data_IF_698496710589
#
_entry.id   IF_698496710589
#
_cell.length_a   1.000
_cell.length_b   1.000
_cell.length_c   1.000
_cell.angle_alpha   90.00
_cell.angle_beta   90.00
_cell.angle_gamma   90.00
#
_symmetry.space_group_name_H-M   'P 1'
#
loop_
_entity.id
_entity.type
_entity.pdbx_description
1 polymer ?
#
# COMPACT_ATOMS: atom_id res chain seq x y z
N UNK A 1 -1.12 -2.20 16.39
CA UNK A 1 -1.57 -1.35 14.69
C UNK A 1 -0.78 -2.82 14.18
N UNK A 2 -2.26 -2.81 12.95
CA UNK A 2 -2.49 -3.87 12.03
C UNK A 2 -0.98 -3.83 11.65
N UNK A 3 -0.33 -5.29 11.03
CA UNK A 3 0.83 -4.74 9.80
C UNK A 3 0.64 -5.66 8.37
N UNK A 4 -0.91 -4.82 8.20
CA UNK A 4 -1.44 -4.81 7.14
C UNK A 4 -1.46 -3.88 6.01
N UNK A 5 -1.02 -4.15 4.57
CA UNK A 5 -0.79 -3.32 3.79
C UNK A 5 -2.48 -2.83 2.80
N UNK A 6 -2.78 -1.88 3.04
CA UNK A 6 -3.99 -1.69 2.22
C UNK A 6 -3.79 -1.48 0.55
N UNK A 7 -4.71 -2.23 -0.12
CA UNK A 7 -4.01 -1.75 -1.55
C UNK A 7 -5.42 -1.40 -1.59
N UNK A 8 -5.81 -0.29 -2.92
CA UNK A 8 -6.07 0.82 -3.50
C UNK A 8 -5.89 1.22 -4.28
N UNK A 9 -6.74 1.51 -5.54
CA UNK A 9 -6.88 2.10 -7.00
C UNK A 9 -8.18 2.66 -7.29
N UNK A 10 -8.54 3.67 -8.24
CA UNK A 10 -9.83 3.63 -9.37
C UNK A 10 -9.97 2.45 -9.95
N UNK A 11 -11.31 2.58 -9.91
CA UNK A 11 -12.08 1.41 -10.75
C UNK A 11 -11.19 0.90 -12.34
N UNK A 12 -11.05 -0.49 -12.71
CA UNK A 12 -10.63 -0.96 -13.65
C UNK A 12 -9.09 -1.07 -13.73
N UNK A 13 -8.46 -0.64 -13.01
CA UNK A 13 -6.71 -0.46 -12.56
C UNK A 13 -6.40 -1.64 -12.50
N UNK A 14 -6.91 -2.84 -12.45
CA UNK A 14 -6.28 -4.40 -12.32
C UNK A 14 -6.42 -4.83 -11.15
N UNK A 15 -6.94 -3.77 -9.89
CA UNK A 15 -6.80 -4.07 -8.58
C UNK A 15 -7.41 -5.27 -8.01
N UNK A 16 -8.74 -5.98 -8.63
CA UNK A 16 -9.17 -7.49 -8.56
C UNK A 16 -8.18 -8.19 -9.00
N UNK A 17 -7.76 -8.02 -10.11
CA UNK A 17 -6.60 -9.09 -11.05
C UNK A 17 -5.51 -9.28 -10.25
N UNK A 18 -4.72 -8.26 -9.56
CA UNK A 18 -3.71 -8.58 -8.77
C UNK A 18 -4.40 -8.84 -7.24
N UNK A 19 -5.37 -8.92 -6.88
CA UNK A 19 -5.67 -9.47 -5.40
C UNK A 19 -6.38 -10.77 -5.55
N UNK A 20 -7.04 -10.95 -6.86
CA UNK A 20 -7.49 -12.52 -7.28
C UNK A 20 -5.90 -13.28 -6.90
N UNK A 21 -4.60 -13.01 -7.90
CA UNK A 21 -3.12 -13.43 -7.90
C UNK A 21 -2.63 -13.56 -6.68
N UNK A 22 -3.05 -12.46 -5.21
CA UNK A 22 -2.54 -12.50 -3.93
C UNK A 22 -3.36 -13.71 -3.50
N UNK A 23 -4.67 -13.93 -3.94
CA UNK A 23 -5.02 -14.67 -2.64
C UNK A 23 -4.95 -16.61 -3.60
N UNK A 24 -4.86 -16.23 -4.60
CA UNK A 24 -4.26 -17.34 -5.38
C UNK A 24 -3.24 -18.51 -5.29
N UNK A 25 -2.49 -17.41 -4.47
CA UNK A 25 -1.23 -18.19 -3.88
C UNK A 25 -1.62 -19.65 -2.57
N UNK A 26 -1.17 -21.24 -2.86
CA UNK A 26 -1.03 -21.73 -2.24
C UNK A 26 -0.52 -21.81 -0.62
N UNK A 27 0.31 -21.40 -0.84
CA UNK A 27 1.46 -21.41 0.29
C UNK A 27 0.48 -20.96 1.92
N UNK A 28 0.05 -19.89 1.78
CA UNK A 28 -0.37 -18.55 2.77
C UNK A 28 -1.62 -19.12 4.09
N UNK A 29 -2.23 -20.76 3.04
CA UNK A 29 -3.45 -20.41 4.18
C UNK A 29 -3.06 -21.77 5.34
N UNK A 30 -2.19 -22.41 5.39
CA UNK A 30 -1.54 -23.76 6.32
C UNK A 30 -0.97 -23.00 6.83
N UNK A 31 -0.12 -21.87 6.83
CA UNK A 31 1.10 -21.01 7.57
C UNK A 31 0.42 -20.54 8.88
N UNK A 32 -1.38 -20.00 8.96
CA UNK A 32 -1.93 -18.95 9.81
C UNK A 32 -3.37 -20.05 10.37
N UNK A 33 -3.08 -20.81 11.23
CA UNK A 33 -4.43 -21.68 12.05
C UNK A 33 -5.39 -21.24 12.28
N UNK A 34 -5.50 -19.75 12.54
CA UNK A 34 -6.31 -19.03 13.10
C UNK A 34 -6.71 -17.58 12.13
N UNK A 35 -6.93 -17.60 11.13
CA UNK A 35 -7.20 -17.11 10.30
C UNK A 35 -8.15 -17.41 9.30
N UNK A 36 -9.61 -16.67 10.11
CA UNK A 36 -10.79 -16.68 9.14
C UNK A 36 -10.45 -16.02 7.51
N UNK A 37 -10.49 -17.03 6.52
CA UNK A 37 -10.56 -16.52 5.29
C UNK A 37 -11.30 -15.17 5.20
N UNK A 38 -11.21 -14.43 5.31
CA UNK A 38 -11.68 -13.03 4.94
C UNK A 38 -11.51 -12.73 3.62
N UNK A 39 -12.65 -12.63 2.63
CA UNK A 39 -12.51 -12.90 0.71
C UNK A 39 -11.93 -11.39 0.71
N UNK A 40 -11.98 -10.81 1.71
CA UNK A 40 -10.80 -9.00 0.96
C UNK A 40 -9.03 -9.36 1.68
N UNK A 41 -9.01 -10.67 2.34
CA UNK A 41 -7.37 -10.46 2.67
C UNK A 41 -6.44 -11.56 1.70
N UNK A 42 -5.19 -11.10 1.14
CA UNK A 42 -4.31 -11.79 1.15
C UNK A 42 -2.92 -12.12 1.57
N UNK A 43 -2.50 -13.16 1.75
CA UNK A 43 -1.21 -13.49 2.66
C UNK A 43 -0.13 -13.74 1.39
N UNK A 44 0.97 -12.60 1.45
CA UNK A 44 1.84 -13.24 0.32
C UNK A 44 3.36 -13.69 1.45
N UNK A 45 4.00 -14.16 1.57
CA UNK A 45 5.65 -15.18 2.02
C UNK A 45 5.95 -14.42 1.43
N UNK A 46 7.35 -13.84 1.95
CA UNK A 46 8.31 -13.42 1.76
C UNK A 46 9.71 -14.46 1.61
N UNK A 47 10.03 -14.70 0.17
CA UNK A 47 11.24 -15.52 0.53
C UNK A 47 12.19 -14.92 0.56
N UNK A 48 13.17 -15.64 1.47
CA UNK A 48 14.53 -15.25 2.25
C UNK A 48 15.42 -16.49 2.02
N UNK A 49 16.50 -16.24 1.42
CA UNK A 49 17.57 -17.26 1.43
C UNK A 49 18.56 -17.44 2.61
N UNK A 50 17.80 -16.17 3.34
CA UNK A 50 18.59 -16.63 5.21
C UNK A 50 18.07 -17.68 5.68
N UNK A 51 16.71 -17.99 5.46
CA UNK A 51 15.89 -18.85 5.94
C UNK A 51 15.80 -20.16 4.94
N UNK A 52 16.56 -20.37 4.09
CA UNK A 52 16.75 -21.32 3.10
C UNK A 52 18.05 -22.26 3.61
N UNK A 53 19.10 -21.34 3.50
CA UNK A 53 20.19 -21.79 4.41
C UNK A 53 20.23 -22.22 5.89
N UNK A 54 19.08 -21.70 6.39
CA UNK A 54 19.04 -22.48 7.66
C UNK A 54 18.22 -23.34 8.16
N UNK A 55 17.48 -23.80 6.75
CA UNK A 55 16.75 -25.02 6.38
C UNK A 55 17.69 -26.11 5.91
N UNK A 56 18.13 -25.53 5.00
CA UNK A 56 19.37 -26.74 4.49
C UNK A 56 20.57 -27.03 5.71
N UNK A 57 21.10 -26.43 6.69
CA UNK A 57 21.79 -26.83 7.92
C UNK A 57 20.88 -27.50 8.69
N UNK A 58 19.78 -27.16 9.39
CA UNK A 58 18.87 -28.20 10.37
C UNK A 58 17.84 -29.00 9.61
N UNK A 59 17.45 -29.22 8.63
CA UNK A 59 16.50 -30.05 8.08
C UNK A 59 15.32 -30.05 9.10
N UNK A 60 14.88 -29.01 8.83
CA UNK A 60 13.52 -28.96 9.74
C UNK A 60 12.34 -29.86 9.22
N UNK A 61 11.39 -30.28 10.31
CA UNK A 61 9.96 -30.95 10.16
C UNK A 61 8.91 -29.62 9.10
N UNK A 62 9.60 -28.31 9.34
CA UNK A 62 8.69 -27.49 8.99
C UNK A 62 9.18 -25.78 8.62
N UNK A 63 9.16 -25.07 7.80
CA UNK A 63 9.87 -23.93 7.14
C UNK A 63 8.44 -22.99 7.25
N UNK A 64 8.53 -22.08 7.74
CA UNK A 64 7.48 -20.86 8.28
C UNK A 64 8.40 -19.20 7.50
N UNK A 65 8.04 -18.69 6.76
CA UNK A 65 8.44 -17.65 6.30
C UNK A 65 7.45 -16.41 7.21
N UNK A 66 8.71 -15.63 7.00
CA UNK A 66 7.56 -13.62 7.06
C UNK A 66 6.68 -13.64 6.29
N UNK A 67 5.46 -12.72 6.28
CA UNK A 67 4.36 -12.95 5.73
C UNK A 67 3.91 -11.41 5.13
N UNK A 68 3.55 -10.77 4.42
CA UNK A 68 2.94 -9.57 3.93
C UNK A 68 1.33 -10.06 4.29
N UNK A 69 0.75 -9.43 5.15
CA UNK A 69 -1.00 -9.52 4.86
C UNK A 69 -1.33 -8.30 3.77
N UNK A 70 -2.21 -8.47 3.03
CA UNK A 70 -2.99 -7.75 2.09
C UNK A 70 -4.35 -7.54 2.41
N UNK A 71 -4.81 -5.90 2.20
CA UNK A 71 -6.30 -5.89 2.21
C UNK A 71 -6.83 -5.59 1.22
N UNK A 72 -7.86 -6.20 0.38
CA UNK A 72 -8.61 -5.27 -0.64
C UNK A 72 -8.90 -4.02 -0.29
N UNK A 73 -9.19 -2.80 -0.59
CA UNK A 73 -10.06 -1.82 -0.15
C UNK A 73 -10.77 -1.49 -0.98
N UNK A 74 -12.47 -2.00 -1.30
CA UNK A 74 -12.94 -1.60 -2.36
C UNK A 74 -12.93 0.04 -3.00
N UNK A 75 -13.05 -0.21 -3.94
CA UNK A 75 -12.43 1.02 -4.82
C UNK A 75 -13.35 2.43 -4.58
N UNK A 76 -12.38 3.67 -4.70
CA UNK A 76 -12.59 4.61 -4.23
C UNK A 76 -13.33 4.92 -5.39
N UNK A 77 -15.35 5.73 -5.18
CA UNK A 77 -15.59 6.48 -5.53
C UNK A 77 -15.81 7.87 -5.38
N UNK A 78 -15.63 8.71 -6.40
CA UNK A 78 -15.61 9.94 -6.48
C UNK A 78 -16.49 10.74 -4.66
N UNK A 79 -16.00 11.79 -4.42
CA UNK A 79 -16.95 12.26 -3.26
C UNK A 79 -17.05 11.13 -2.04
N UNK A 80 -16.07 10.31 -1.73
CA UNK A 80 -15.94 9.20 -0.77
C UNK A 80 -15.67 10.18 0.83
N UNK A 81 -14.87 11.48 0.57
CA UNK A 81 -14.81 12.50 1.67
C UNK A 81 -16.00 13.55 2.05
N UNK A 82 -17.13 13.76 1.37
CA UNK A 82 -17.81 13.83 1.30
C UNK A 82 -19.37 13.05 1.76
N UNK A 83 -18.88 12.23 2.42
CA UNK A 83 -20.25 11.65 3.86
C UNK A 83 -20.78 10.57 3.14
N UNK A 84 -20.95 10.40 1.87
CA UNK A 84 -22.08 9.18 1.80
C UNK A 84 -21.70 7.66 1.18
N UNK A 85 -22.27 6.85 2.57
CA UNK A 85 -22.20 5.84 2.60
C UNK A 85 -20.78 4.87 2.80
N UNK A 86 -20.71 4.43 0.75
CA UNK A 86 -19.25 3.28 1.03
C UNK A 86 -17.79 4.45 0.76
N UNK A 87 -18.27 5.41 0.77
CA UNK A 87 -16.48 6.27 0.66
C UNK A 87 -16.34 6.14 2.17
N UNK A 88 -17.24 6.21 3.23
CA UNK A 88 -17.06 6.52 4.68
C UNK A 88 -15.72 5.11 4.91
N UNK A 89 -16.68 4.41 4.65
CA UNK A 89 -16.17 2.74 4.95
C UNK A 89 -14.75 2.53 3.92
N UNK A 90 -14.51 2.89 2.85
CA UNK A 90 -13.24 3.09 2.65
C UNK A 90 -12.31 3.90 2.95
N UNK A 91 -12.38 5.09 3.51
CA UNK A 91 -11.73 5.38 4.52
C UNK A 91 -11.40 4.74 5.86
N UNK A 92 -12.33 4.13 6.33
CA UNK A 92 -12.12 3.51 7.74
C UNK A 92 -10.59 2.24 7.34
N UNK A 93 -11.72 1.54 6.11
CA UNK A 93 -10.59 0.29 6.05
C UNK A 93 -9.29 0.96 6.12
N UNK A 94 -8.85 1.93 5.45
CA UNK A 94 -7.56 2.53 5.11
C UNK A 94 -7.11 2.77 6.42
N UNK A 95 -7.64 3.49 7.42
CA UNK A 95 -6.98 3.59 8.54
C UNK A 95 -6.49 2.58 9.36
N UNK A 96 -7.31 1.55 9.20
CA UNK A 96 -6.66 -0.05 9.97
C UNK A 96 -5.44 -0.43 9.52
N UNK A 97 -4.80 -0.16 8.55
CA UNK A 97 -3.89 -0.48 7.56
C UNK A 97 -2.48 0.35 7.93
N UNK A 98 -1.26 -0.47 8.21
CA UNK A 98 0.08 0.14 8.17
C UNK A 98 0.72 0.70 6.97
N UNK A 99 0.26 0.31 5.73
CA UNK A 99 0.69 1.45 4.83
C UNK A 99 -0.54 1.11 3.27
N UNK A 100 -0.15 1.70 2.45
CA UNK A 100 -1.04 1.76 0.92
C UNK A 100 -0.05 1.52 -0.07
N UNK A 101 -0.78 0.17 -0.81
CA UNK A 101 -0.36 0.13 -2.51
C UNK A 101 -1.12 0.45 -3.07
N UNK A 102 -0.96 1.77 -4.29
CA UNK A 102 -1.86 2.14 -4.51
C UNK A 102 -1.54 2.07 -5.85
N UNK A 103 -2.58 0.96 -6.57
CA UNK A 103 -2.21 0.72 -7.87
C UNK A 103 -3.07 1.52 -8.80
N UNK A 104 -1.91 1.49 -9.91
CA UNK A 104 -2.17 2.98 -11.14
C UNK A 104 -1.69 1.80 -12.55
N UNK A 105 -3.21 2.29 -13.76
CA UNK A 105 -3.06 1.57 -14.47
C UNK A 105 -1.79 2.33 -15.38
N UNK A 106 -1.08 1.15 -16.00
CA UNK A 106 0.03 1.46 -16.99
C UNK A 106 0.19 0.69 -18.30
N UNK A 107 -0.94 0.44 -19.02
CA UNK A 107 -1.32 -0.01 -20.03
C UNK A 107 -2.66 0.14 -20.88
N UNK A 108 -2.35 0.11 -22.25
CA UNK A 108 -3.49 0.67 -22.61
C UNK A 108 -4.53 -0.92 -23.07
N UNK A 109 -5.40 -0.61 -23.08
CA UNK A 109 -6.13 -1.36 -23.55
C UNK A 109 -7.57 -0.58 -23.85
N UNK A 110 -8.29 -0.95 -25.16
CA UNK A 110 -9.75 -0.40 -25.47
C UNK A 110 -10.45 -0.90 -25.12
N UNK A 111 -10.44 -2.06 -24.80
CA UNK A 111 -12.09 -2.97 -24.13
C UNK A 111 -12.38 -3.13 -22.97
N UNK A 112 -10.78 -1.82 -22.07
CA UNK A 112 -11.23 -1.79 -20.49
C UNK A 112 -11.73 0.06 -20.44
N UNK A 113 -12.80 0.29 -20.03
CA UNK A 113 -13.28 1.83 -20.11
C UNK A 113 -12.46 2.34 -18.38
N UNK A 114 -11.73 3.70 -19.03
CA UNK A 114 -10.94 4.19 -18.32
C UNK A 114 -12.09 5.07 -17.42
N UNK A 115 -11.89 5.05 -16.00
CA UNK A 115 -13.55 5.90 -15.70
C UNK A 115 -12.86 7.74 -15.36
N UNK A 116 -13.33 8.36 -16.26
CA UNK A 116 -13.22 9.47 -16.26
C UNK A 116 -14.69 10.74 -16.16
N UNK A 117 -14.18 11.73 -15.35
CA UNK A 117 -15.51 12.63 -15.42
C UNK A 117 -16.11 12.89 -16.88
N UNK A 118 -15.64 13.56 -17.85
CA UNK A 118 -15.99 13.26 -19.25
C UNK A 118 -16.10 12.82 -19.87
N UNK A 119 -17.39 11.78 -20.20
CA UNK A 119 -17.75 10.53 -21.29
C UNK A 119 -18.10 10.59 -22.59
N UNK A 120 -17.16 12.52 -23.22
CA UNK A 120 -17.24 12.90 -24.62
C UNK A 120 -15.57 12.31 -25.11
N UNK A 121 -14.62 12.12 -24.29
CA UNK A 121 -13.79 11.50 -24.92
C UNK A 121 -13.11 10.58 -24.62
N UNK A 122 -12.14 9.95 -25.49
CA UNK A 122 -11.62 8.60 -26.12
C UNK A 122 -10.30 8.68 -24.58
N UNK A 123 -10.58 8.37 -23.25
CA UNK A 123 -9.95 8.63 -22.48
C UNK A 123 -8.65 8.07 -21.99
N UNK A 124 -7.51 8.95 -22.44
CA UNK A 124 -6.16 8.66 -23.05
C UNK A 124 -6.05 7.83 -21.35
N UNK A 125 -5.05 6.87 -21.08
CA UNK A 125 -4.53 6.63 -19.95
C UNK A 125 -3.56 7.74 -19.30
N UNK A 126 -3.86 8.74 -18.13
CA UNK A 126 -3.12 9.58 -17.22
C UNK A 126 -3.26 9.00 -15.77
N UNK A 127 -1.68 8.35 -15.59
CA UNK A 127 -1.51 8.12 -14.23
C UNK A 127 -1.25 9.37 -13.24
N UNK A 128 -0.77 10.36 -13.55
CA UNK A 128 -0.45 11.87 -12.63
C UNK A 128 -2.22 11.92 -12.44
N UNK A 129 -3.20 11.85 -13.34
CA UNK A 129 -4.99 12.03 -12.93
C UNK A 129 -5.12 11.44 -12.15
N UNK A 130 -4.94 9.81 -12.27
CA UNK A 130 -5.52 8.93 -11.33
C UNK A 130 -4.78 9.26 -10.01
N UNK A 131 -3.49 9.09 -9.75
CA UNK A 131 -3.27 9.64 -8.34
C UNK A 131 -3.49 10.71 -7.83
N UNK A 132 -3.99 11.59 -8.52
CA UNK A 132 -4.30 12.78 -8.05
C UNK A 132 -5.72 12.48 -7.30
N UNK A 133 -6.52 12.25 -8.01
CA UNK A 133 -8.13 11.84 -7.96
C UNK A 133 -8.17 11.11 -6.41
N UNK A 134 -7.09 9.89 -5.99
CA UNK A 134 -6.95 9.50 -4.84
C UNK A 134 -6.01 10.33 -3.74
N UNK A 135 -5.47 11.34 -4.29
CA UNK A 135 -4.82 11.74 -3.20
C UNK A 135 -5.38 12.74 -2.30
N UNK A 136 -6.59 13.09 -3.75
CA UNK A 136 -7.59 14.55 -3.30
C UNK A 136 -8.21 13.99 -1.85
N UNK A 137 -8.80 12.55 -2.44
CA UNK A 137 -9.94 12.23 -1.33
C UNK A 137 -9.27 11.54 -0.36
N UNK A 138 -8.21 11.57 0.02
CA UNK A 138 -7.72 10.98 1.21
C UNK A 138 -7.07 12.70 1.79
N UNK A 139 -6.91 13.39 1.00
CA UNK A 139 -6.33 14.52 1.90
C UNK A 139 -7.51 15.16 1.99
N UNK A 140 -8.47 15.46 1.23
CA UNK A 140 -10.12 16.03 2.05
C UNK A 140 -10.34 15.53 3.14
N UNK A 141 -10.35 14.33 3.48
CA UNK A 141 -10.37 13.67 4.40
C UNK A 141 -9.98 13.91 5.75
N UNK A 142 -8.79 13.85 5.82
CA UNK A 142 -8.09 14.70 6.67
C UNK A 142 -8.08 16.03 6.79
N UNK A 143 -8.01 17.08 5.68
CA UNK A 143 -8.10 18.42 6.46
C UNK A 143 -9.57 18.60 6.84
N UNK A 144 -10.98 17.66 7.00
CA UNK A 144 -12.17 17.95 7.48
C UNK A 144 -11.39 16.80 9.30
N UNK A 145 -10.59 16.08 9.19
CA UNK A 145 -9.55 15.52 10.48
C UNK A 145 -9.30 16.69 11.43
N UNK A 146 -8.58 17.78 10.77
CA UNK A 146 -7.67 18.70 11.36
C UNK A 146 -8.95 19.93 11.66
N UNK A 147 -10.02 20.31 10.70
CA UNK A 147 -10.79 20.80 10.96
C UNK A 147 -11.99 20.75 12.20
N UNK A 148 -12.10 19.20 12.46
CA UNK A 148 -13.31 19.12 13.52
C UNK A 148 -12.01 18.97 15.11
N UNK A 149 -10.43 18.61 14.99
CA UNK A 149 -9.88 18.53 15.80
C UNK A 149 -9.44 19.68 16.28
N UNK A 150 -9.44 21.18 15.58
CA UNK A 150 -8.76 22.53 15.63
C UNK A 150 -10.44 23.53 16.20
N UNK A 151 -11.24 22.86 16.21
CA UNK A 151 -12.80 23.55 17.09
C UNK A 151 -12.63 23.05 18.01
N UNK A 152 -12.26 22.00 18.79
CA UNK A 152 -11.75 21.72 19.91
C UNK A 152 -10.50 22.34 20.69
N UNK A 153 -9.18 22.11 20.18
CA UNK A 153 -8.10 23.30 20.38
C UNK A 153 -8.40 24.20 20.86
N UNK A 154 -9.13 25.12 20.04
CA UNK A 154 -9.57 26.88 19.88
C UNK A 154 -10.87 26.63 21.45
N UNK A 155 -11.27 26.24 21.02
CA UNK A 155 -12.48 25.67 22.60
C UNK A 155 -11.70 25.67 23.87
N UNK A 156 -10.25 24.57 23.84
CA UNK A 156 -9.46 24.55 24.87
C UNK A 156 -8.80 25.50 25.45
N UNK A 157 -8.54 26.36 24.20
CA UNK A 157 -7.30 27.42 24.48
C UNK A 157 -8.44 28.62 25.32
N UNK A 158 -9.15 28.91 24.84
CA UNK A 158 -10.33 30.22 25.32
C UNK A 158 -10.80 29.62 26.47
N UNK A 159 -10.98 28.48 27.29
CA UNK A 159 -11.19 28.14 28.69
C UNK A 159 -10.03 27.99 29.66
N UNK A 160 -8.23 27.45 29.01
CA UNK A 160 -7.49 27.10 30.08
C UNK A 160 -6.19 28.20 30.01
N UNK A 161 -6.19 29.08 28.69
CA UNK A 161 -5.43 30.34 28.71
C UNK A 161 -4.51 29.86 28.37
N UNK A 162 -3.32 30.73 28.61
CA UNK A 162 -1.48 30.45 28.02
C UNK A 162 -1.11 29.12 28.11
N UNK A 163 -1.62 28.16 29.54
CA UNK A 163 -0.81 26.60 29.50
C UNK A 163 -1.03 26.26 28.48
N UNK A 164 -2.74 26.05 28.32
CA UNK A 164 -2.87 25.34 27.11
C UNK A 164 -2.60 25.69 25.56
N UNK A 165 -2.01 26.99 25.15
CA UNK A 165 -1.66 27.41 23.99
C UNK A 165 -0.15 26.66 23.64
N UNK A 166 0.08 26.97 24.78
CA UNK A 166 1.74 26.13 24.98
C UNK A 166 1.43 24.56 24.83
N UNK A 167 1.03 24.03 25.31
CA UNK A 167 0.71 22.63 25.30
C UNK A 167 0.43 22.07 23.93
N UNK A 168 -0.18 22.78 23.08
CA UNK A 168 -0.84 22.58 21.58
C UNK A 168 -0.06 23.56 20.69
N UNK A 169 0.91 24.12 21.19
CA UNK A 169 2.30 24.92 20.16
C UNK A 169 2.70 23.56 19.06
N UNK A 170 3.14 22.75 19.88
CA UNK A 170 3.14 21.75 18.85
C UNK A 170 2.86 20.93 17.76
N UNK A 171 1.26 21.14 17.89
CA UNK A 171 0.25 20.46 17.26
C UNK A 171 -0.29 21.94 16.44
N UNK A 172 -0.44 22.92 16.42
CA UNK A 172 -0.61 23.76 15.61
C UNK A 172 0.59 24.69 14.78
N UNK A 173 1.60 24.04 14.86
CA UNK A 173 3.07 24.30 14.18
C UNK A 173 2.70 23.06 13.53
N UNK A 174 2.79 21.91 13.76
CA UNK A 174 2.58 20.82 12.52
C UNK A 174 1.27 20.63 11.80
N UNK A 175 -0.07 21.49 11.41
CA UNK A 175 -0.75 21.16 11.46
C UNK A 175 -0.72 22.54 10.02
N UNK A 176 -0.08 23.96 10.70
CA UNK A 176 0.63 24.72 9.85
C UNK A 176 1.54 24.38 8.42
N UNK A 177 2.13 23.54 8.67
CA UNK A 177 2.77 22.74 7.97
C UNK A 177 2.29 21.88 7.03
N UNK A 178 1.22 21.14 7.07
CA UNK A 178 0.52 20.01 6.87
C UNK A 178 -0.49 20.34 5.93
N UNK A 179 -1.19 21.72 6.33
CA UNK A 179 -2.39 22.26 5.24
C UNK A 179 -2.01 22.41 3.91
N UNK A 180 -1.33 23.54 3.48
CA UNK A 180 -0.73 23.83 2.73
C UNK A 180 -0.78 22.39 1.54
N UNK A 181 0.37 21.58 2.55
CA UNK A 181 0.34 19.94 1.43
C UNK A 181 -0.83 19.85 0.76
N UNK A 182 -1.97 19.45 2.09
CA UNK A 182 -3.52 18.77 2.04
C UNK A 182 -3.72 19.72 0.97
N UNK A 183 -4.16 20.95 0.94
CA UNK A 183 -4.89 22.42 -0.38
C UNK A 183 -4.38 21.38 -1.97
N UNK A 184 -2.72 21.21 -1.88
CA UNK A 184 -1.72 20.76 -2.99
C UNK A 184 -2.39 19.29 -3.64
N UNK A 185 -3.21 18.51 -2.77
CA UNK A 185 -3.37 17.07 -3.07
C UNK A 185 -2.21 16.33 -2.57
N UNK A 186 -1.60 16.94 -1.69
CA UNK A 186 -0.16 16.15 -1.15
C UNK A 186 -0.27 15.55 -0.05
N UNK A 187 0.55 14.69 0.26
CA UNK A 187 0.36 13.93 1.44
C UNK A 187 0.69 14.52 2.51
N UNK A 188 0.26 14.71 3.79
CA UNK A 188 0.84 15.04 5.08
C UNK A 188 2.08 14.32 5.47
N UNK A 189 2.56 13.22 5.11
CA UNK A 189 4.00 12.57 4.87
C UNK A 189 5.01 13.17 4.47
N UNK A 190 5.06 13.92 3.43
CA UNK A 190 5.38 14.92 2.73
C UNK A 190 6.49 16.39 3.98
N UNK A 191 5.71 16.64 4.87
CA UNK A 191 5.77 17.67 5.54
C UNK A 191 7.28 17.56 6.52
N UNK A 192 7.81 18.56 6.36
CA UNK A 192 8.95 18.47 7.54
C UNK A 192 8.61 18.69 9.04
N UNK A 193 8.01 17.60 9.18
CA UNK A 193 7.71 17.77 11.08
C UNK A 193 8.77 16.99 12.12
N UNK A 194 9.01 17.90 12.81
CA UNK A 194 10.10 17.53 14.66
C UNK A 194 9.30 15.91 14.93
N UNK A 195 9.98 15.64 15.73
CA UNK A 195 9.68 14.31 16.24
C UNK A 195 8.52 14.58 17.29
N UNK A 196 8.35 15.69 18.15
CA UNK A 196 7.14 16.83 18.32
C UNK A 196 6.12 16.73 17.94
N UNK A 197 6.32 17.46 16.66
CA UNK A 197 5.20 17.69 16.08
C UNK A 197 4.46 16.64 15.57
N UNK A 198 5.43 15.46 15.09
CA UNK A 198 4.77 14.08 14.68
C UNK A 198 4.14 13.21 16.24
N UNK A 199 4.64 13.29 16.88
CA UNK A 199 3.57 13.02 18.24
C UNK A 199 2.15 13.74 18.42
N UNK A 200 2.66 14.97 18.24
CA UNK A 200 1.34 15.94 19.02
C UNK A 200 -0.07 15.36 17.34
N UNK A 201 0.46 15.00 16.53
CA UNK A 201 -0.77 14.77 15.42
C UNK A 201 -0.59 12.87 15.33
N UNK A 202 0.10 12.42 16.22
CA UNK A 202 -0.28 11.09 16.14
C UNK A 202 -1.68 10.21 16.08
N UNK A 203 -2.29 10.73 17.35
CA UNK A 203 -3.77 10.56 17.72
C UNK A 203 -5.15 11.15 16.57
N UNK A 204 -4.44 11.84 15.73
CA UNK A 204 -5.31 11.89 14.34
C UNK A 204 -5.75 10.91 13.43
N UNK A 205 -4.54 9.99 13.46
CA UNK A 205 -4.44 8.96 12.58
C UNK A 205 -5.33 9.76 11.24
N UNK A 206 -4.47 10.60 10.62
CA UNK A 206 -3.81 11.07 9.43
C UNK A 206 -3.82 9.88 8.15
N UNK A 207 -4.65 9.72 6.97
CA UNK A 207 -4.89 8.86 6.01
C UNK A 207 -3.30 9.27 5.64
N UNK A 208 -2.82 10.12 4.86
CA UNK A 208 -1.97 10.71 4.30
C UNK A 208 -0.84 11.04 5.04
N UNK A 209 -0.32 10.32 6.09
CA UNK A 209 0.51 10.39 7.01
C UNK A 209 1.26 8.89 6.43
N UNK A 210 0.30 7.74 6.26
CA UNK A 210 0.61 6.16 5.56
C UNK A 210 1.80 6.41 4.64
N UNK A 211 2.85 5.59 4.75
CA UNK A 211 3.73 5.20 4.21
C UNK A 211 2.74 4.38 2.78
N UNK A 212 3.07 5.07 1.52
CA UNK A 212 2.61 5.00 0.14
C UNK A 212 3.83 4.36 -0.74
N UNK A 213 3.38 3.36 -1.62
CA UNK A 213 4.19 2.52 -2.27
C UNK A 213 3.43 2.96 -3.60
N UNK A 214 3.74 2.35 -4.98
CA UNK A 214 3.17 2.70 -6.16
C UNK A 214 3.14 1.25 -6.73
N UNK A 215 2.32 0.90 -7.27
CA UNK A 215 1.79 -0.35 -7.95
C UNK A 215 1.41 -0.34 -9.64
N UNK A 216 2.77 -0.10 -10.74
CA UNK A 216 2.23 0.19 -12.08
C UNK A 216 1.66 -1.58 -12.42
N UNK A 217 0.84 -0.88 -12.92
CA UNK A 217 0.28 -2.35 -13.51
C UNK A 217 0.33 -2.27 -14.77
N UNK A 218 1.10 -3.17 -15.46
CA UNK A 218 1.53 -2.79 -17.04
C UNK A 218 0.73 -4.19 -17.66
N UNK A 219 0.79 -4.27 -18.97
CA UNK A 219 0.48 -5.21 -19.88
C UNK A 219 1.74 -6.20 -20.05
N UNK A 220 1.13 -7.35 -20.42
CA UNK A 220 2.29 -8.42 -20.91
C UNK A 220 3.49 -8.52 -22.09
N UNK A 221 3.51 -7.04 -22.62
CA UNK A 221 4.24 -6.70 -23.88
C UNK A 221 5.27 -6.06 -23.21
N UNK A 222 5.13 -5.30 -22.18
CA UNK A 222 5.86 -4.55 -21.48
C UNK A 222 6.93 -4.96 -20.26
N UNK A 223 6.41 -6.34 -20.04
CA UNK A 223 7.31 -6.87 -18.60
C UNK A 223 8.48 -7.29 -19.30
N UNK A 224 9.08 -7.56 -20.09
CA UNK A 224 10.45 -7.92 -20.21
C UNK A 224 11.14 -6.74 -20.01
N UNK A 225 10.81 -4.94 -20.37
CA UNK A 225 11.24 -3.98 -20.63
C UNK A 225 11.11 -3.68 -19.09
N UNK A 226 10.01 -4.22 -18.64
CA UNK A 226 9.81 -3.56 -16.99
C UNK A 226 9.92 -2.44 -16.77
N UNK A 227 9.52 -1.43 -17.97
CA UNK A 227 8.70 0.14 -17.98
C UNK A 227 8.10 0.29 -19.00
N UNK A 228 7.29 1.52 -19.11
CA UNK A 228 6.77 2.41 -20.52
C UNK A 228 6.46 3.35 -20.23
N UNK A 229 6.01 4.08 -21.31
CA UNK A 229 5.69 5.80 -21.11
C UNK A 229 5.05 6.16 -19.55
N UNK A 230 4.14 5.25 -19.35
CA UNK A 230 3.02 5.39 -17.59
C UNK A 230 4.20 4.74 -16.99
N UNK A 231 4.89 3.66 -16.61
CA UNK A 231 5.51 3.51 -15.55
C UNK A 231 7.11 4.77 -15.86
N UNK A 232 7.36 5.66 -16.24
CA UNK A 232 8.22 6.56 -16.74
C UNK A 232 7.87 7.89 -16.06
N UNK A 233 6.55 8.12 -15.96
CA UNK A 233 5.41 9.02 -15.27
C UNK A 233 5.41 8.57 -13.95
N UNK A 234 4.75 7.53 -13.58
CA UNK A 234 5.09 7.32 -12.06
C UNK A 234 6.33 6.90 -11.46
N UNK A 235 7.23 6.65 -12.27
CA UNK A 235 8.42 7.06 -11.37
C UNK A 235 9.12 8.01 -10.94
N UNK A 236 8.39 9.44 -11.95
CA UNK A 236 9.05 10.64 -11.62
C UNK A 236 7.92 11.34 -10.42
N UNK A 237 6.42 10.93 -10.41
CA UNK A 237 5.96 11.15 -9.26
C UNK A 237 6.80 10.77 -7.87
N UNK A 238 6.77 9.01 -8.07
CA UNK A 238 7.48 8.71 -7.05
C UNK A 238 8.43 9.27 -5.87
N UNK A 239 9.43 9.66 -6.85
CA UNK A 239 10.49 10.21 -6.93
C UNK A 239 10.55 11.77 -6.20
N UNK A 240 9.49 12.47 -6.41
CA UNK A 240 8.98 13.77 -5.41
C UNK A 240 8.55 13.30 -4.07
N UNK A 241 7.63 12.35 -4.37
CA UNK A 241 7.09 11.78 -2.87
C UNK A 241 7.93 10.98 -2.04
N UNK A 242 9.24 11.11 -2.40
CA UNK A 242 10.53 10.05 -1.68
C UNK A 242 9.63 8.64 -1.19
N UNK A 243 8.60 8.02 -2.34
CA UNK A 243 8.51 6.61 -2.74
C UNK A 243 9.07 5.69 -3.59
N UNK A 244 8.80 4.31 -3.80
CA UNK A 244 9.45 3.48 -4.38
C UNK A 244 7.84 3.36 -5.55
N UNK A 245 8.34 2.75 -6.62
CA UNK A 245 7.32 2.00 -8.03
C UNK A 245 7.69 0.36 -7.36
N UNK A 246 6.42 -0.14 -7.78
CA UNK A 246 6.65 -1.83 -8.11
C UNK A 246 6.01 -1.91 -9.61
N UNK A 247 6.83 -2.74 -10.16
CA UNK A 247 6.19 -2.89 -11.37
C UNK A 247 5.21 -4.26 -11.94
N UNK A 248 4.16 -4.57 -11.63
CA UNK A 248 3.68 -5.55 -12.01
C UNK A 248 2.86 -6.01 -13.00
N UNK A 249 2.50 -7.12 -13.50
CA UNK A 249 1.94 -7.29 -14.94
C UNK A 249 0.61 -7.84 -14.35
N UNK A 250 -0.36 -7.54 -13.71
CA UNK A 250 -1.99 -8.44 -12.69
C UNK A 250 -2.22 -10.07 -13.86
N UNK A 251 -2.36 -9.84 -14.95
CA UNK A 251 -2.68 -10.74 -15.85
C UNK A 251 -1.13 -12.09 -15.63
N UNK A 252 -0.15 -11.74 -15.95
CA UNK A 252 0.97 -12.68 -15.91
C UNK A 252 0.99 -13.19 -14.54
N UNK A 253 0.99 -12.54 -13.27
CA UNK A 253 0.57 -12.36 -12.02
C UNK A 253 -0.42 -14.00 -11.38
N UNK A 254 -1.53 -13.45 -12.92
CA UNK A 254 -2.73 -14.53 -12.41
C UNK A 254 -2.54 -15.87 -12.74
N UNK A 255 -2.20 -16.29 -14.18
CA UNK A 255 -1.63 -17.38 -14.84
C UNK A 255 -0.40 -17.20 -14.02
N UNK A 256 0.60 -17.03 -13.52
CA UNK A 256 1.41 -17.30 -12.65
C UNK A 256 0.82 -18.27 -11.41
N UNK A 257 -0.19 -17.64 -10.75
CA UNK A 257 -0.65 -18.28 -9.55
C UNK A 257 -1.30 -19.87 -10.05
N UNK A 258 -1.63 -19.85 -11.12
CA UNK A 258 -2.14 -21.44 -11.45
C UNK A 258 -1.16 -22.40 -11.57
N UNK A 259 -0.15 -22.02 -11.43
CA UNK A 259 1.11 -22.94 -11.78
C UNK A 259 1.42 -23.63 -10.70
N UNK A 260 1.10 -24.56 -10.14
CA UNK A 260 1.07 -25.70 -8.90
C UNK A 260 2.94 -26.11 -8.63
N UNK A 261 3.53 -26.21 -10.00
CA UNK A 261 4.63 -27.03 -10.22
C UNK A 261 5.65 -25.92 -9.99
N UNK A 262 6.87 -25.95 -9.06
CA UNK A 262 7.58 -25.11 -8.80
C UNK A 262 8.63 -24.47 -9.98
N UNK A 263 9.23 -25.93 -10.86
CA UNK A 263 10.08 -25.93 -11.83
C UNK A 263 9.60 -25.36 -12.91
N UNK A 264 7.99 -25.67 -13.12
CA UNK A 264 7.13 -25.00 -14.35
C UNK A 264 6.56 -23.62 -13.90
N UNK A 265 6.66 -23.47 -12.74
CA UNK A 265 6.52 -21.56 -12.15
C UNK A 265 7.88 -20.87 -12.50
N UNK A 266 9.07 -21.60 -12.45
CA UNK A 266 10.33 -20.72 -12.57
C UNK A 266 10.62 -20.26 -14.36
N UNK A 267 10.25 -21.69 -14.68
CA UNK A 267 10.60 -21.75 -16.84
C UNK A 267 9.56 -20.48 -16.87
N UNK A 268 8.23 -20.67 -16.51
CA UNK A 268 7.35 -19.18 -16.63
C UNK A 268 8.03 -17.91 -16.55
N UNK A 269 8.57 -17.68 -15.13
CA UNK A 269 9.45 -16.51 -15.27
C UNK A 269 10.67 -16.16 -16.05
N UNK A 270 11.24 -17.38 -16.07
CA UNK A 270 12.27 -17.01 -16.59
C UNK A 270 12.20 -16.89 -18.42
N UNK A 271 11.19 -17.44 -19.10
CA UNK A 271 10.71 -16.79 -20.17
C UNK A 271 10.42 -15.66 -20.42
N UNK A 272 9.99 -14.58 -19.74
CA UNK A 272 9.73 -13.06 -19.58
C UNK A 272 10.86 -12.59 -18.89
N UNK A 273 11.98 -13.15 -18.52
CA UNK A 273 13.28 -12.32 -17.96
C UNK A 273 12.89 -11.89 -16.33
N UNK A 274 12.35 -12.41 -15.81
CA UNK A 274 11.77 -12.25 -14.31
C UNK A 274 12.27 -13.45 -13.64
N UNK A 275 13.61 -12.80 -12.37
CA UNK A 275 14.04 -13.44 -11.30
C UNK A 275 12.87 -13.50 -10.24
N UNK A 276 12.06 -12.64 -10.27
CA UNK A 276 10.89 -12.65 -9.09
C UNK A 276 9.91 -12.26 -9.38
N UNK A 277 8.47 -12.71 -8.84
CA UNK A 277 7.25 -12.56 -9.13
C UNK A 277 7.06 -10.92 -8.82
N UNK A 278 6.34 -10.50 -9.72
CA UNK A 278 5.95 -8.85 -9.16
C UNK A 278 4.97 -8.97 -7.82
N UNK A 279 4.37 -9.78 -7.16
CA UNK A 279 3.82 -9.81 -6.11
C UNK A 279 4.82 -10.47 -4.83
N UNK A 280 5.60 -11.29 -5.02
CA UNK A 280 7.14 -10.73 -4.40
C UNK A 280 7.67 -9.66 -3.81
N UNK A 281 7.90 -9.55 -4.82
CA UNK A 281 8.78 -8.03 -5.43
C UNK A 281 7.52 -6.86 -4.11
N UNK A 282 6.27 -6.91 -4.65
CA UNK A 282 5.49 -5.87 -3.69
C UNK A 282 5.71 -6.31 -2.16
N UNK A 283 5.21 -7.69 -1.58
CA UNK A 283 5.65 -7.92 -0.32
C UNK A 283 6.69 -7.51 0.20
N UNK A 284 7.59 -7.90 -0.68
CA UNK A 284 9.29 -6.92 0.07
C UNK A 284 9.17 -6.11 0.39
N UNK A 285 9.08 -5.01 -0.70
CA UNK A 285 8.60 -3.54 -0.79
C UNK A 285 7.52 -3.07 0.30
N UNK A 286 6.67 -3.52 0.68
CA UNK A 286 5.81 -3.37 1.67
C UNK A 286 6.47 -3.49 2.90
N UNK A 287 6.79 -4.78 2.76
CA UNK A 287 7.73 -4.78 4.42
C UNK A 287 8.58 -4.17 4.72
N UNK A 288 9.59 -3.70 4.08
CA UNK A 288 10.55 -2.43 4.43
C UNK A 288 9.98 -1.08 4.44
N UNK A 289 8.65 -0.59 3.62
CA UNK A 289 7.91 0.51 4.02
C UNK A 289 7.33 0.54 5.44
N UNK A 290 7.17 -0.40 5.86
CA UNK A 290 6.33 -0.67 7.11
C UNK A 290 7.36 -0.37 8.27
N UNK A 291 8.77 -0.11 7.81
CA UNK A 291 9.93 -0.30 9.29
C UNK A 291 9.56 -2.03 9.40
N UNK A 292 9.50 -2.65 8.59
CA UNK A 292 9.60 -4.18 9.26
C UNK A 292 11.38 -5.04 9.11
N UNK A 293 11.42 -5.74 10.35
CA UNK A 293 12.92 -6.57 9.63
C UNK A 293 12.53 -7.53 10.78
N UNK A 294 13.42 -8.97 9.55
CA UNK A 294 13.12 -9.97 10.26
C UNK A 294 14.55 -10.64 11.25
N UNK A 295 13.82 -11.68 12.00
CA UNK A 295 14.91 -12.32 13.03
C UNK A 295 14.48 -14.09 12.55
N UNK A 296 15.35 -15.00 12.98
CA UNK A 296 15.00 -16.18 12.90
C UNK A 296 15.44 -16.89 13.63
N UNK A 297 14.47 -18.07 13.57
CA UNK A 297 14.55 -19.11 14.85
C UNK A 297 15.56 -20.41 13.67
N UNK A 298 15.88 -21.25 14.25
CA UNK A 298 16.22 -22.66 13.54
C UNK A 298 16.41 -24.03 14.74
N UNK A 299 15.93 -24.82 14.21
CA UNK A 299 15.57 -26.13 14.66
C UNK A 299 15.45 -27.19 13.79
N UNK A 300 15.20 -28.62 14.27
CA UNK A 300 15.08 -29.64 13.61
C UNK A 300 13.62 -29.68 13.41
N UNK A 301 12.82 -29.45 14.53
CA UNK A 301 10.98 -29.11 14.22
C UNK A 301 10.48 -27.99 13.36
N UNK A 302 11.32 -26.76 14.06
CA UNK A 302 10.45 -25.53 12.34
C UNK A 302 12.37 -24.70 12.44
N UNK A 303 12.36 -24.06 11.39
CA UNK A 303 12.78 -22.82 10.89
C UNK A 303 11.86 -21.73 10.48
N UNK A 304 12.25 -20.75 11.20
CA UNK A 304 11.15 -19.46 11.33
C UNK A 304 11.83 -18.48 11.07
N UNK A 305 11.19 -17.67 10.48
CA UNK A 305 11.61 -16.45 10.30
C UNK A 305 10.38 -15.34 10.96
N UNK A 306 10.56 -14.90 11.98
CA UNK A 306 9.97 -13.58 12.84
C UNK A 306 9.69 -12.57 12.33
N UNK A 307 8.57 -11.21 12.32
CA UNK A 307 8.57 -9.91 11.95
C UNK A 307 8.72 -9.23 13.42
N UNK A 308 9.20 -8.45 13.12
CA UNK A 308 9.69 -7.45 14.15
C UNK A 308 9.64 -5.65 13.24
N UNK A 309 9.46 -4.69 14.43
CA UNK A 309 9.46 -3.13 13.74
C UNK A 309 11.33 -3.05 14.11
N UNK A 310 11.71 -2.38 12.99
CA UNK A 310 13.08 -1.51 13.64
C UNK A 310 12.77 -0.63 14.46
N UNK A 311 13.37 -0.85 15.47
CA UNK A 311 13.44 0.27 16.51
C UNK A 311 14.31 1.76 16.22
#
# INVERSE_FOLDING_TARGET
MSLDCGIVGLPNVGKSTIFSALTAAPAAAENFPFCTIDPNVGIVELPDERLDFLCEVNQPKKKTPASVKFVDIAGLIKGASQGEGLGNQFLANIRETACIAHVVRCFDNPDIMHVRENANEEASIDPESDILTINMELALADLETIRKRQEKVTKSIRALGKDAEKQMASWTSAVEKIKPLLQDGKGARLADLTDEEKNAIKDMFLLTMKPTLYVANIDEESISEGTNKYVEILNKIAAEEKTEVVVICGKFESDLAEITDPAERQDFMDAVGLKESGLATLARKAYHLMGLRTFFTGGQDECRAWTIHAG
#
